data_IF_082852303561
#
_entry.id   IF_082852303561
#
_cell.length_a   1.000
_cell.length_b   1.000
_cell.length_c   1.000
_cell.angle_alpha   90.00
_cell.angle_beta   90.00
_cell.angle_gamma   90.00
#
_symmetry.space_group_name_H-M   'P 1'
#
loop_
_entity.id
_entity.type
_entity.pdbx_description
1 polymer ?
#
# COMPACT_ATOMS: atom_id res chain seq x y z
N UNK A 1 6.58 21.61 1.15
CA UNK A 1 6.04 20.67 -0.08
C UNK A 1 4.64 20.94 0.09
N UNK A 2 3.89 21.66 -1.09
CA UNK A 2 2.73 21.70 -1.00
C UNK A 2 1.71 20.59 -0.46
N UNK A 3 0.87 20.06 0.60
CA UNK A 3 -0.29 19.72 1.09
C UNK A 3 -0.64 18.41 -0.44
N UNK A 4 -0.24 17.63 -0.19
CA UNK A 4 -0.56 16.77 -1.51
C UNK A 4 -2.19 17.36 -1.43
N UNK A 5 -2.99 17.67 -2.66
CA UNK A 5 -4.29 17.83 -2.96
C UNK A 5 -4.94 16.03 -2.76
N UNK A 6 -6.27 16.31 -1.70
CA UNK A 6 -6.97 15.33 -1.50
C UNK A 6 -7.16 14.44 -2.86
N UNK A 7 -7.41 13.48 -3.09
CA UNK A 7 -7.74 12.83 -4.37
C UNK A 7 -9.13 13.23 -4.03
N UNK A 8 -10.13 13.37 -5.60
CA UNK A 8 -11.46 12.96 -5.61
C UNK A 8 -11.60 12.04 -5.84
N UNK A 9 -12.17 11.03 -5.16
CA UNK A 9 -12.90 9.78 -4.72
C UNK A 9 -14.50 10.21 -5.11
N UNK A 10 -14.64 9.91 -6.37
CA UNK A 10 -15.89 9.61 -7.02
C UNK A 10 -16.72 8.69 -6.83
N UNK A 11 -17.57 8.77 -6.20
CA UNK A 11 -18.94 7.75 -5.80
C UNK A 11 -19.91 8.02 -4.88
N UNK A 12 -21.18 8.38 -5.60
CA UNK A 12 -22.39 8.27 -4.95
C UNK A 12 -23.36 7.24 -4.55
N UNK A 13 -22.97 5.88 -4.63
CA UNK A 13 -23.32 4.83 -4.41
C UNK A 13 -23.56 4.45 -2.43
N UNK A 14 -24.31 3.91 -2.24
CA UNK A 14 -24.24 3.82 -0.75
C UNK A 14 -23.01 2.69 -0.55
N UNK A 15 -22.66 1.96 -1.36
CA UNK A 15 -21.45 1.09 -1.23
C UNK A 15 -20.37 1.25 -1.14
N UNK A 16 -20.05 2.65 -1.85
CA UNK A 16 -18.55 3.88 -1.78
C UNK A 16 -18.79 4.78 -1.22
N UNK A 17 -19.89 4.96 -0.62
CA UNK A 17 -20.25 5.79 0.46
C UNK A 17 -19.59 5.22 1.83
N UNK A 18 -20.31 3.99 2.10
CA UNK A 18 -19.60 2.95 3.41
C UNK A 18 -17.91 2.96 3.00
N UNK A 19 -17.26 2.55 2.04
CA UNK A 19 -15.59 2.46 2.17
C UNK A 19 -15.17 4.00 2.46
N UNK A 20 -15.87 5.29 2.15
CA UNK A 20 -15.57 6.12 2.22
C UNK A 20 -15.33 6.75 3.47
N UNK A 21 -16.58 6.41 4.35
CA UNK A 21 -17.03 6.48 5.52
C UNK A 21 -15.75 5.81 6.73
N UNK A 22 -15.69 4.48 6.36
CA UNK A 22 -14.64 3.62 7.23
C UNK A 22 -12.84 4.58 6.87
N UNK A 23 -12.86 5.09 5.44
CA UNK A 23 -11.51 5.41 5.17
C UNK A 23 -11.20 6.66 6.10
N UNK A 24 -12.09 7.65 6.10
CA UNK A 24 -12.17 9.05 7.08
C UNK A 24 -11.72 8.34 8.26
N UNK A 25 -13.00 7.80 8.90
CA UNK A 25 -12.60 7.02 10.22
C UNK A 25 -11.42 6.79 10.24
N UNK A 26 -10.68 5.59 9.89
CA UNK A 26 -9.04 5.30 10.27
C UNK A 26 -8.20 6.26 9.36
N UNK A 27 -8.36 7.16 8.29
CA UNK A 27 -7.12 8.05 8.15
C UNK A 27 -6.56 8.49 8.99
N UNK A 28 -7.41 9.19 10.53
CA UNK A 28 -6.64 9.65 11.94
C UNK A 28 -5.71 8.90 12.65
N UNK A 29 -5.99 7.61 12.42
CA UNK A 29 -5.21 6.56 13.28
C UNK A 29 -4.00 5.98 12.58
N UNK A 30 -3.20 5.49 13.75
CA UNK A 30 -2.15 4.94 13.36
C UNK A 30 -2.22 3.31 12.41
N UNK A 31 -3.56 2.84 12.42
CA UNK A 31 -3.62 1.12 12.20
C UNK A 31 -2.96 1.13 10.97
N UNK A 32 -2.95 -0.29 10.94
CA UNK A 32 -2.65 -1.04 9.40
C UNK A 32 -4.22 -1.25 8.71
N UNK A 33 -3.71 -0.64 7.41
CA UNK A 33 -4.99 -0.89 6.82
C UNK A 33 -4.93 -1.74 5.20
N UNK A 34 -5.53 -2.76 5.09
CA UNK A 34 -5.62 -3.96 3.90
C UNK A 34 -7.11 -3.22 3.15
N UNK A 35 -6.43 -3.19 2.38
CA UNK A 35 -7.58 -2.81 0.86
C UNK A 35 -7.64 -3.95 0.12
N UNK A 36 -8.93 -4.86 -0.13
CA UNK A 36 -9.33 -5.81 -0.93
C UNK A 36 -9.86 -5.89 -1.77
N UNK A 37 -10.14 -5.97 -3.24
CA UNK A 37 -10.98 -6.17 -4.18
C UNK A 37 -10.08 -6.30 -5.36
N UNK A 38 -11.02 -6.44 -6.43
CA UNK A 38 -10.57 -6.81 -7.89
C UNK A 38 -9.44 -5.33 -8.53
N UNK A 39 -9.03 -6.20 -9.29
CA UNK A 39 -8.48 -5.35 -10.24
C UNK A 39 -9.28 -3.78 -10.86
N UNK A 40 -8.45 -2.68 -10.81
CA UNK A 40 -9.34 -1.56 -11.32
C UNK A 40 -10.15 -0.92 -10.55
N UNK A 41 -10.73 -1.33 -9.25
CA UNK A 41 -11.98 -0.87 -8.31
C UNK A 41 -11.46 0.61 -7.87
N UNK A 42 -9.89 0.82 -7.66
CA UNK A 42 -9.59 2.22 -7.39
C UNK A 42 -8.90 1.92 -5.90
N UNK A 43 -8.09 0.80 -5.58
CA UNK A 43 -7.47 0.68 -4.55
C UNK A 43 -5.98 1.83 -3.78
N UNK A 44 -5.70 1.99 -5.25
CA UNK A 44 -4.47 3.29 -5.04
C UNK A 44 -4.72 3.93 -4.97
N UNK A 45 -5.92 4.87 -5.21
CA UNK A 45 -6.45 5.82 -5.11
C UNK A 45 -6.97 5.91 -3.87
N UNK A 46 -7.87 5.06 -3.10
CA UNK A 46 -8.45 5.06 -2.08
C UNK A 46 -7.00 5.09 -0.92
N UNK A 47 -5.94 4.61 -1.64
CA UNK A 47 -4.58 4.56 -0.19
C UNK A 47 -4.51 5.86 -0.08
N UNK A 48 -4.01 6.63 -1.59
CA UNK A 48 -4.09 8.15 -1.71
C UNK A 48 -5.01 9.05 -0.53
N UNK A 49 -6.08 8.58 -0.44
CA UNK A 49 -7.27 9.67 0.10
C UNK A 49 -6.84 9.29 1.54
N UNK A 50 -6.59 7.90 1.93
CA UNK A 50 -6.21 7.82 3.26
C UNK A 50 -4.86 8.54 3.51
N UNK A 51 -4.21 8.13 3.11
CA UNK A 51 -2.69 9.17 3.29
C UNK A 51 -3.46 11.25 3.61
N UNK A 52 -3.88 11.61 2.86
CA UNK A 52 -4.00 12.82 2.23
C UNK A 52 -4.99 13.26 3.26
N UNK A 53 -6.30 12.32 3.49
CA UNK A 53 -6.82 12.84 5.16
C UNK A 53 -6.37 12.20 6.37
N UNK A 54 -4.99 11.52 6.74
CA UNK A 54 -4.47 11.77 7.75
C UNK A 54 -3.81 12.19 8.73
N UNK A 55 -3.64 13.57 7.55
CA UNK A 55 -2.75 14.54 8.44
C UNK A 55 -1.14 14.49 8.24
N UNK A 56 -1.03 13.31 8.40
CA UNK A 56 0.77 12.93 8.11
C UNK A 56 1.34 13.77 7.29
N UNK A 57 2.51 14.69 7.36
CA UNK A 57 3.15 15.52 6.51
C UNK A 57 4.36 15.24 5.88
N UNK A 58 4.98 13.34 6.40
CA UNK A 58 5.49 13.43 5.59
C UNK A 58 5.30 12.40 4.16
N UNK A 59 6.20 11.71 3.01
CA UNK A 59 5.54 11.57 1.38
C UNK A 59 4.64 10.39 1.38
N UNK A 60 3.64 10.27 0.37
CA UNK A 60 3.12 8.84 0.20
C UNK A 60 4.47 8.26 -0.64
N UNK A 61 4.21 7.28 -0.57
CA UNK A 61 5.35 6.31 -1.03
C UNK A 61 4.66 5.45 -1.55
N UNK A 62 4.49 4.91 -2.91
CA UNK A 62 3.75 3.44 -3.62
C UNK A 62 4.94 2.75 -4.04
N UNK A 63 4.38 1.23 -3.20
CA UNK A 63 5.91 0.02 -3.84
C UNK A 63 4.68 -1.04 -4.68
N UNK A 64 4.72 -1.54 -6.13
CA UNK A 64 4.09 -2.39 -6.53
C UNK A 64 4.69 -3.78 -6.40
N UNK A 65 3.96 -4.66 -5.06
CA UNK A 65 5.11 -5.83 -5.11
C UNK A 65 5.32 -7.03 -5.95
N UNK A 66 4.11 -7.16 -7.04
CA UNK A 66 4.43 -7.87 -7.87
C UNK A 66 5.60 -7.21 -9.09
N UNK A 67 5.55 -6.31 -9.44
CA UNK A 67 6.65 -5.86 -10.56
C UNK A 67 7.62 -5.49 -10.77
N UNK A 68 8.91 -6.34 -9.51
CA UNK A 68 9.99 -6.41 -9.97
C UNK A 68 10.26 -7.77 -9.39
N UNK A 69 11.77 -8.84 -9.22
CA UNK A 69 12.12 -9.71 -9.02
C UNK A 69 12.47 -9.35 -7.50
N UNK A 70 12.05 -10.59 -6.30
CA UNK A 70 12.81 -10.65 -5.22
C UNK A 70 13.51 -9.63 -4.86
N UNK A 71 14.88 -9.87 -5.43
CA UNK A 71 16.20 -8.83 -4.81
C UNK A 71 15.96 -7.57 -4.75
N UNK A 72 15.90 -7.07 -6.18
CA UNK A 72 15.31 -5.62 -6.60
C UNK A 72 14.09 -5.25 -5.39
N UNK A 73 12.65 -5.52 -5.33
CA UNK A 73 11.79 -5.80 -4.57
C UNK A 73 12.27 -5.46 -2.76
N UNK A 74 13.30 -6.27 -2.19
CA UNK A 74 13.73 -6.14 -1.10
C UNK A 74 14.76 -5.20 -0.97
N UNK A 75 15.47 -4.85 -2.26
CA UNK A 75 16.68 -3.49 -2.41
C UNK A 75 15.50 -2.44 -2.31
N UNK A 76 14.57 -1.95 -2.92
CA UNK A 76 14.07 -1.34 -3.13
C UNK A 76 13.10 -0.85 -1.77
N UNK A 77 12.62 -1.98 -1.21
CA UNK A 77 11.89 -1.78 -0.01
C UNK A 77 12.71 -1.24 0.90
N UNK A 78 13.71 -1.72 1.13
CA UNK A 78 14.80 -2.02 2.90
C UNK A 78 15.74 -0.92 2.25
N UNK A 79 16.26 -0.88 1.11
CA UNK A 79 17.36 -0.02 0.29
C UNK A 79 18.59 -1.66 0.78
N UNK A 80 19.83 -0.99 0.25
CA UNK A 80 21.06 -1.72 0.36
C UNK A 80 22.27 -0.63 0.79
N UNK A 81 23.62 -1.55 0.99
CA UNK A 81 24.49 -1.05 0.90
C UNK A 81 25.46 -1.30 0.14
N UNK A 82 26.71 -0.76 -0.70
CA UNK A 82 27.25 -0.69 -1.70
C UNK A 82 27.91 -2.26 -1.25
N UNK A 83 27.74 -3.00 -2.40
CA UNK A 83 28.62 -4.18 -2.67
C UNK A 83 27.86 -5.57 -1.70
N UNK A 84 26.32 -5.05 -1.34
CA UNK A 84 25.32 -5.70 -1.21
C UNK A 84 24.99 -6.72 -2.04
N UNK A 85 25.17 -6.80 -3.89
CA UNK A 85 24.87 -7.72 -4.56
C UNK A 85 25.49 -7.08 -6.05
N UNK A 86 25.52 -7.55 -6.73
CA UNK A 86 26.50 -7.20 -8.26
C UNK A 86 25.54 -6.54 -8.98
N UNK A 87 26.12 -4.68 -8.98
CA UNK A 87 25.60 -3.53 -9.23
C UNK A 87 25.60 -2.95 -8.36
N UNK A 88 25.58 -2.85 -7.05
CA UNK A 88 25.47 -2.47 -6.11
C UNK A 88 26.41 -1.35 -5.62
N UNK A 89 26.67 -0.81 -6.84
CA UNK A 89 28.04 0.41 -6.63
C UNK A 89 27.45 1.93 -5.35
N UNK A 90 26.65 2.04 -4.77
CA UNK A 90 26.34 3.04 -4.06
C UNK A 90 25.31 2.31 -3.20
N UNK A 91 25.42 3.04 -1.60
CA UNK A 91 24.51 3.31 -0.69
C UNK A 91 22.91 3.72 -1.43
N UNK A 92 21.89 2.97 -1.13
CA UNK A 92 21.01 3.24 -1.70
C UNK A 92 19.39 3.25 -0.50
N UNK A 93 19.07 4.53 0.04
CA UNK A 93 17.64 4.61 0.88
C UNK A 93 16.46 3.59 0.11
N UNK A 94 15.58 2.85 1.09
CA UNK A 94 14.75 2.43 0.83
C UNK A 94 13.49 2.69 1.09
N UNK A 95 12.40 2.46 0.71
CA UNK A 95 11.02 3.07 0.79
C UNK A 95 11.06 3.45 1.84
N UNK A 96 10.59 2.58 2.59
CA UNK A 96 10.25 2.36 4.04
C UNK A 96 10.90 3.99 4.67
N UNK A 97 12.20 4.41 4.53
CA UNK A 97 12.62 5.31 4.96
C UNK A 97 12.17 6.57 4.09
N UNK A 98 12.15 6.15 3.03
CA UNK A 98 11.95 7.43 2.20
C UNK A 98 10.09 8.03 2.62
N UNK A 99 9.49 6.99 2.60
CA UNK A 99 8.21 7.09 3.50
C UNK A 99 7.94 7.70 4.91
N UNK A 100 9.24 8.12 5.66
CA UNK A 100 8.99 8.13 7.19
C UNK A 100 8.42 9.06 7.24
N UNK A 101 7.49 9.36 8.72
CA UNK A 101 6.70 10.42 9.14
C UNK A 101 5.34 10.66 7.68
N UNK A 102 5.09 9.48 7.40
CA UNK A 102 4.40 9.58 5.82
C UNK A 102 3.55 7.98 5.80
N UNK A 103 3.76 7.88 5.12
CA UNK A 103 3.14 6.33 4.58
C UNK A 103 3.55 5.88 3.11
N UNK A 104 3.76 4.35 3.47
CA UNK A 104 3.97 3.67 3.04
C UNK A 104 2.47 2.85 1.70
N UNK A 105 2.51 2.94 0.27
CA UNK A 105 1.36 1.84 0.50
C UNK A 105 2.26 0.74 -0.54
N UNK A 106 2.06 -0.66 0.17
CA UNK A 106 2.69 -2.02 -0.74
C UNK A 106 1.18 -2.32 -1.76
N UNK A 107 1.09 -2.01 -2.83
CA UNK A 107 -0.06 -3.03 -3.98
C UNK A 107 0.36 -4.47 -4.31
N UNK A 108 -0.36 -5.13 -4.35
CA UNK A 108 -0.70 -6.69 -4.35
C UNK A 108 0.16 -7.37 -3.56
N UNK A 109 -0.23 -6.92 -2.07
CA UNK A 109 0.65 -7.71 -0.99
C UNK A 109 1.08 -9.49 -1.77
N UNK A 110 -0.14 -9.96 -1.98
CA UNK A 110 -0.22 -11.43 -2.25
C UNK A 110 0.94 -12.03 -3.31
N UNK A 111 1.61 -11.06 -3.73
CA UNK A 111 2.86 -11.87 -4.67
C UNK A 111 3.82 -11.78 -3.95
N UNK A 112 4.10 -11.55 -2.48
CA UNK A 112 5.51 -10.86 -1.85
C UNK A 112 5.59 -12.60 -1.34
N UNK A 113 6.88 -12.90 -2.06
CA UNK A 113 7.74 -14.24 -1.91
C UNK A 113 8.02 -14.58 -0.26
N UNK A 114 8.13 -16.10 0.06
CA UNK A 114 7.96 -16.43 1.88
C UNK A 114 9.14 -15.32 2.56
N UNK A 115 10.22 -15.45 1.95
CA UNK A 115 11.48 -14.41 2.41
C UNK A 115 11.15 -12.89 2.61
N UNK A 116 10.65 -12.18 1.99
CA UNK A 116 9.54 -11.29 1.98
C UNK A 116 8.98 -10.77 3.19
N UNK A 117 7.89 -12.22 3.05
CA UNK A 117 7.15 -11.49 4.32
C UNK A 117 7.33 -12.24 5.52
N UNK A 118 8.19 -12.66 5.78
CA UNK A 118 9.46 -12.73 7.11
C UNK A 118 9.69 -10.96 7.68
N UNK A 119 10.48 -10.28 6.32
CA UNK A 119 11.14 -9.27 6.35
C UNK A 119 10.05 -8.24 6.73
N UNK A 120 8.80 -8.01 6.24
CA UNK A 120 7.54 -7.46 6.30
C UNK A 120 7.35 -7.79 7.80
N UNK A 121 6.34 -8.76 8.17
CA UNK A 121 6.35 -8.69 9.26
C UNK A 121 6.97 -8.47 10.15
N UNK A 122 8.22 -8.66 10.36
CA UNK A 122 9.36 -7.79 11.29
C UNK A 122 9.27 -6.29 10.68
N UNK A 123 9.13 -5.52 10.08
CA UNK A 123 9.15 -4.12 9.93
C UNK A 123 8.05 -3.62 10.65
N UNK A 124 6.35 -4.44 10.44
CA UNK A 124 5.57 -4.03 10.85
C UNK A 124 5.18 -3.98 12.20
N UNK A 125 5.65 -5.14 13.09
CA UNK A 125 6.00 -5.26 14.20
C UNK A 125 6.66 -4.17 14.74
N UNK A 126 7.92 -3.83 14.31
CA UNK A 126 8.95 -3.19 15.42
C UNK A 126 8.76 -1.76 15.02
N UNK A 127 8.79 -1.22 13.28
CA UNK A 127 9.00 -0.32 12.38
C UNK A 127 10.08 -0.01 12.49
N UNK A 128 11.15 -1.30 12.18
CA UNK A 128 12.41 -1.44 12.20
C UNK A 128 13.31 -2.33 11.26
N UNK A 129 14.16 -1.77 10.56
CA UNK A 129 14.90 -2.75 9.09
C UNK A 129 16.11 -2.46 9.12
N UNK A 130 16.75 -3.49 8.59
CA UNK A 130 17.84 -3.41 8.19
C UNK A 130 18.26 -3.72 6.51
N UNK A 131 19.13 -2.28 5.58
CA UNK A 131 19.00 -2.41 4.53
C UNK A 131 19.56 -4.16 3.48
N UNK A 132 19.77 -4.37 2.58
CA UNK A 132 20.18 -5.74 2.07
C UNK A 132 21.74 -5.24 1.82
N UNK A 133 22.54 -5.92 2.74
CA UNK A 133 24.01 -6.58 2.89
C UNK A 133 24.67 -5.46 4.07
N UNK A 134 23.51 -4.42 4.47
CA UNK A 134 24.02 -3.84 6.32
C UNK A 134 23.41 -4.60 6.74
N UNK A 135 24.08 -4.14 8.41
CA UNK A 135 23.52 -4.89 9.77
C UNK A 135 23.04 -3.40 10.69
N UNK A 136 23.42 -2.04 9.97
CA UNK A 136 22.49 -0.92 10.62
C UNK A 136 21.32 -0.89 10.55
N UNK A 137 20.38 -1.02 11.72
CA UNK A 137 19.01 -0.78 11.48
C UNK A 137 18.52 0.49 11.85
N UNK A 138 17.60 0.53 11.15
CA UNK A 138 16.69 1.74 10.66
C UNK A 138 15.05 1.89 11.44
N UNK A 139 14.83 2.81 11.95
CA UNK A 139 13.60 3.16 12.54
C UNK A 139 13.04 4.04 11.81
N UNK A 140 11.80 3.64 11.59
CA UNK A 140 11.07 4.40 10.87
C UNK A 140 9.77 4.93 11.01
N UNK A 141 8.75 6.16 10.65
CA UNK A 141 7.26 6.13 11.54
C UNK A 141 6.67 6.44 10.20
N UNK A 142 6.54 5.01 10.04
CA UNK A 142 5.77 4.95 8.24
C UNK A 142 4.49 4.10 8.81
N UNK A 143 3.63 5.00 8.15
CA UNK A 143 1.87 4.28 8.29
C UNK A 143 1.85 3.41 6.87
N UNK A 144 1.62 2.29 7.40
CA UNK A 144 1.05 1.11 6.38
C UNK A 144 -0.06 0.71 5.68
N UNK A 145 -0.56 0.78 4.67
CA UNK A 145 -1.48 0.82 3.41
C UNK A 145 -1.25 -0.11 2.78
N UNK A 146 -1.99 -1.45 2.80
CA UNK A 146 -1.66 -2.68 1.92
C UNK A 146 -2.64 -2.79 0.94
N UNK A 147 -2.77 -3.38 0.10
CA UNK A 147 -3.73 -3.53 -0.88
C UNK A 147 -3.11 -5.22 -1.16
N UNK A 148 -5.24 -6.02 -2.07
CA UNK A 148 -4.96 -7.56 -2.92
C UNK A 148 -5.96 -7.22 -3.90
N UNK A 149 -5.89 -8.33 -4.78
CA UNK A 149 -7.35 -8.44 -5.27
C UNK A 149 -7.38 -10.22 -4.93
N UNK A 150 -6.26 -10.84 -4.50
CA UNK A 150 -6.20 -12.13 -4.10
C UNK A 150 -6.92 -12.59 -2.51
N UNK A 151 -7.60 -13.86 -2.63
CA UNK A 151 -7.89 -14.17 -0.97
C UNK A 151 -6.52 -14.59 -0.37
N UNK A 152 -6.21 -13.54 0.51
CA UNK A 152 -5.23 -14.00 1.81
C UNK A 152 -5.67 -15.26 2.55
N UNK A 153 -6.88 -15.39 3.02
CA UNK A 153 -6.94 -16.63 3.77
C UNK A 153 -7.31 -17.83 3.03
N UNK A 154 -7.16 -17.88 1.78
CA UNK A 154 -7.14 -19.14 0.97
C UNK A 154 -5.78 -19.18 0.45
N UNK A 155 -4.84 -18.17 0.00
CA UNK A 155 -3.20 -18.09 0.24
C UNK A 155 -2.79 -18.83 1.56
N UNK A 156 -3.10 -18.33 3.09
CA UNK A 156 -3.03 -19.01 4.11
C UNK A 156 -3.06 -20.02 4.02
N UNK A 157 -4.19 -21.26 3.80
CA UNK A 157 -4.72 -22.22 3.78
C UNK A 157 -3.80 -22.97 3.14
N UNK A 158 -3.10 -22.82 1.85
CA UNK A 158 -2.28 -23.06 0.70
C UNK A 158 -1.42 -23.49 1.07
N UNK A 159 -0.58 -22.54 2.46
CA UNK A 159 0.52 -22.17 2.56
C UNK A 159 1.78 -21.05 1.74
N UNK A 160 1.23 -20.56 0.93
CA UNK A 160 1.47 -19.62 0.50
C UNK A 160 2.26 -18.05 0.72
N UNK A 161 0.90 -18.11 1.90
CA UNK A 161 1.36 -16.67 2.63
C UNK A 161 1.29 -16.92 4.32
N UNK A 162 1.41 -16.23 4.66
CA UNK A 162 2.27 -17.07 6.33
C UNK A 162 1.31 -16.08 7.28
N UNK A 163 0.68 -16.85 8.32
CA UNK A 163 -0.85 -16.92 8.66
C UNK A 163 0.19 -15.89 9.88
N UNK A 164 1.18 -15.37 10.18
CA UNK A 164 1.37 -14.23 11.30
C UNK A 164 1.64 -12.96 10.49
N UNK A 165 1.68 -13.01 9.34
CA UNK A 165 1.37 -11.84 8.70
C UNK A 165 0.65 -11.40 8.38
N UNK A 166 -0.36 -12.50 8.13
CA UNK A 166 -1.89 -12.08 8.03
C UNK A 166 -2.53 -11.77 9.15
N UNK A 167 -2.59 -12.01 10.12
CA UNK A 167 -3.38 -11.57 11.29
C UNK A 167 -2.98 -9.88 11.52
N UNK A 168 -1.57 -10.07 11.27
CA UNK A 168 -0.61 -8.55 11.51
C UNK A 168 -0.93 -7.24 10.23
N UNK A 169 -1.56 -7.65 9.30
CA UNK A 169 -2.27 -6.77 8.35
C UNK A 169 -4.08 -6.57 8.43
N UNK A 170 -4.36 -7.83 8.72
CA UNK A 170 -5.92 -8.15 8.95
C UNK A 170 -6.77 -7.04 9.91
N UNK A 171 -5.66 -5.82 9.91
CA UNK A 171 -6.46 -5.16 11.42
C UNK A 171 -7.64 -4.22 10.85
N UNK A 172 -7.59 -3.41 9.88
CA UNK A 172 -8.34 -2.63 9.37
C UNK A 172 -8.95 -3.24 7.50
N UNK A 173 -10.16 -3.76 7.47
CA UNK A 173 -10.04 -4.00 6.01
C UNK A 173 -11.13 -3.65 5.02
N UNK A 174 -10.76 -2.52 4.04
CA UNK A 174 -11.19 -2.39 3.56
C UNK A 174 -11.72 -2.71 2.35
N UNK A 175 -13.23 -3.36 1.79
CA UNK A 175 -13.44 -4.29 0.50
C UNK A 175 -14.08 -2.79 -0.64
N UNK A 176 -13.48 -3.08 -1.53
CA UNK A 176 -13.43 -1.77 -2.54
C UNK A 176 -14.60 -2.58 -3.61
N UNK A 177 -16.04 -2.53 -4.07
CA UNK A 177 -16.83 -2.68 -4.27
C UNK A 177 -16.56 -2.47 -5.97
N UNK A 178 -16.38 -3.69 -7.03
CA UNK A 178 -16.34 -4.16 -7.98
C UNK A 178 -17.94 -3.09 -8.75
N UNK A 179 -17.56 -2.13 -9.78
CA UNK A 179 -18.67 -1.33 -10.78
C UNK A 179 -19.89 -1.82 -10.91
N UNK A 180 -19.91 -3.20 -10.59
CA UNK A 180 -21.28 -3.97 -11.30
C UNK A 180 -22.09 -3.60 -10.03
N UNK A 181 -21.34 -3.65 -8.48
CA UNK A 181 -22.60 -3.13 -7.69
C UNK A 181 -22.11 -1.82 -7.03
N UNK A 182 -22.19 -1.03 -7.91
CA UNK A 182 -22.21 0.73 -7.76
C UNK A 182 -22.35 1.07 -9.42
N UNK A 183 -23.67 0.83 -9.54
CA UNK A 183 -24.01 0.86 -10.94
C UNK A 183 -24.61 2.07 -11.14
N UNK A 184 -24.64 2.96 -10.02
CA UNK A 184 -25.74 4.08 -9.70
C UNK A 184 -24.38 5.62 -10.23
N UNK A 185 -22.92 5.07 -9.73
CA UNK A 185 -21.59 5.40 -10.33
C UNK A 185 -21.07 5.60 -11.90
N UNK A 186 -21.61 4.46 -12.28
CA UNK A 186 -20.82 4.62 -13.86
C UNK A 186 -21.43 5.87 -14.31
N UNK A 187 -22.59 6.53 -14.72
CA UNK A 187 -22.28 7.98 -15.81
C UNK A 187 -21.53 8.60 -15.01
N UNK A 188 -21.34 9.37 -13.62
CA UNK A 188 -20.71 9.98 -12.82
C UNK A 188 -19.06 9.81 -13.32
N UNK A 189 -18.90 8.40 -13.23
CA UNK A 189 -17.03 8.06 -13.65
C UNK A 189 -16.89 8.05 -15.63
N UNK A 190 -18.05 7.92 -15.73
CA UNK A 190 -18.09 8.02 -17.36
C UNK A 190 -17.38 9.25 -17.56
N UNK A 191 -18.55 10.00 -17.39
CA UNK A 191 -18.35 11.94 -17.56
C UNK A 191 -17.27 12.59 -16.83
N UNK A 192 -16.55 11.95 -15.51
CA UNK A 192 -15.06 12.44 -15.50
C UNK A 192 -13.83 11.84 -16.38
N UNK A 193 -13.99 11.00 -16.64
CA UNK A 193 -12.73 9.96 -17.32
C UNK A 193 -13.07 10.92 -18.71
N UNK A 194 -13.80 11.14 -19.51
CA UNK A 194 -14.38 11.94 -20.53
C UNK A 194 -13.49 13.30 -20.64
N UNK A 195 -14.15 14.36 -19.42
CA UNK A 195 -13.81 15.26 -19.02
C UNK A 195 -12.57 15.54 -18.99
N UNK A 196 -11.52 14.56 -18.21
CA UNK A 196 -10.23 14.29 -18.10
C UNK A 196 -9.66 14.38 -19.75
N UNK A 197 -9.88 13.50 -20.23
CA UNK A 197 -9.04 12.67 -21.98
C UNK A 197 -9.28 13.98 -22.84
N UNK A 198 -10.39 14.71 -22.60
CA UNK A 198 -10.55 16.38 -23.59
C UNK A 198 -9.71 17.21 -23.28
N UNK A 199 -9.16 17.43 -21.78
CA UNK A 199 -8.18 18.16 -21.53
C UNK A 199 -6.88 18.18 -21.55
N UNK A 200 -6.40 16.78 -22.30
CA UNK A 200 -5.26 16.61 -22.51
C UNK A 200 -5.18 16.41 -23.95
#
# INVERSE_FOLDING_TARGET
>A
MPATARPVLLGADPAMRRVLDVAERVATTPATVLITGESGTGKSLLARYIHAASGRQGRYVEVACGSLAEPLLESELFGHVAGAFTGAATDRDGRFLLADGGTIFLDEIATATPGLQVKLLRVLQEMQFEPVGGSRTHSVDARVVLATHEDLDALVAAGRFRADLFWRINVVVIDMPPLRERRSDIATLAAAFLARTAAE
#
